data_IF_124669742103
#
_entry.id   IF_124669742103
#
_cell.length_a   1.000
_cell.length_b   1.000
_cell.length_c   1.000
_cell.angle_alpha   90.00
_cell.angle_beta   90.00
_cell.angle_gamma   90.00
#
_symmetry.space_group_name_H-M   'P 1'
#
loop_
_entity.id
_entity.type
_entity.pdbx_description
1 polymer ?
#
# COMPACT_ATOMS: atom_id res chain seq x y z
N UNK A 1 -9.61 22.56 0.67
CA UNK A 1 -11.15 22.60 -0.28
C UNK A 1 -12.08 22.28 0.12
N UNK A 2 -12.92 23.69 0.68
CA UNK A 2 -14.39 23.24 0.69
C UNK A 2 -15.19 23.74 0.15
N UNK A 3 -15.45 22.64 -0.92
CA UNK A 3 -16.86 22.71 -1.63
C UNK A 3 -17.97 22.28 -1.05
N UNK A 4 -19.02 22.85 -1.48
CA UNK A 4 -20.17 23.01 -1.14
C UNK A 4 -20.82 21.80 -1.36
N UNK A 5 -22.13 21.41 0.08
CA UNK A 5 -22.89 19.78 -0.13
C UNK A 5 -23.22 19.70 -1.76
N UNK A 6 -22.87 19.10 -2.26
CA UNK A 6 -23.66 18.27 -3.39
C UNK A 6 -22.44 18.18 -5.15
N UNK A 7 -21.58 19.76 -4.66
CA UNK A 7 -20.84 19.97 -5.92
C UNK A 7 -19.64 19.02 -6.20
N UNK A 8 -19.28 19.10 -7.16
CA UNK A 8 -17.60 18.21 -7.82
C UNK A 8 -16.73 18.98 -7.23
N UNK A 9 -15.83 18.54 -6.50
CA UNK A 9 -14.63 19.00 -5.66
C UNK A 9 -13.76 19.78 -6.89
N UNK A 10 -13.78 19.16 -8.28
CA UNK A 10 -12.87 19.22 -9.35
C UNK A 10 -13.25 20.70 -10.14
N UNK A 11 -14.50 20.29 -10.57
CA UNK A 11 -15.09 21.42 -11.48
C UNK A 11 -16.84 22.37 -11.40
N UNK A 12 -17.21 21.83 -9.88
CA UNK A 12 -18.14 22.77 -9.89
C UNK A 12 -19.41 22.09 -9.80
N UNK A 13 -19.70 21.20 -10.81
CA UNK A 13 -20.70 20.45 -11.16
C UNK A 13 -21.92 19.75 -10.30
N UNK A 14 -22.88 19.46 -10.42
CA UNK A 14 -23.46 18.45 -9.86
C UNK A 14 -23.27 17.40 -9.57
N UNK A 15 -22.39 16.71 -8.33
CA UNK A 15 -22.18 15.18 -7.85
C UNK A 15 -23.42 14.22 -8.69
N UNK A 16 -23.05 12.78 -9.46
CA UNK A 16 -23.26 12.24 -10.02
C UNK A 16 -23.50 10.49 -9.12
N UNK A 17 -23.23 10.52 -8.25
CA UNK A 17 -22.51 9.69 -7.48
C UNK A 17 -21.22 8.86 -7.22
N UNK A 18 -20.43 9.47 -7.89
CA UNK A 18 -18.83 9.40 -7.97
C UNK A 18 -18.52 10.53 -6.32
N UNK A 19 -17.55 9.34 -5.79
CA UNK A 19 -16.93 9.68 -4.54
C UNK A 19 -15.88 9.02 -3.72
N UNK A 20 -15.13 9.97 -2.71
CA UNK A 20 -14.13 9.76 -2.01
C UNK A 20 -14.76 10.13 -0.34
N UNK A 21 -14.70 8.88 0.90
CA UNK A 21 -14.59 8.99 2.17
C UNK A 21 -13.84 8.17 3.01
N UNK A 22 -12.88 8.37 3.76
CA UNK A 22 -12.01 7.25 4.06
C UNK A 22 -12.90 6.69 5.30
N UNK A 23 -12.51 5.28 4.85
CA UNK A 23 -13.49 4.22 5.78
C UNK A 23 -14.93 4.53 5.57
N UNK A 24 -15.51 5.36 5.02
CA UNK A 24 -17.08 5.24 4.69
C UNK A 24 -17.64 6.39 5.74
N UNK A 25 -16.66 6.58 6.71
CA UNK A 25 -17.16 7.43 7.97
C UNK A 25 -17.18 9.04 7.62
N UNK A 26 -18.34 9.51 7.16
CA UNK A 26 -18.64 10.70 6.35
C UNK A 26 -18.32 12.08 7.13
N UNK A 27 -18.94 11.48 8.52
CA UNK A 27 -19.19 12.43 9.65
C UNK A 27 -18.14 12.69 10.19
N UNK A 28 -16.34 12.20 10.15
CA UNK A 28 -14.81 11.96 10.68
C UNK A 28 -14.19 12.55 9.95
N UNK A 29 -14.35 12.16 8.72
CA UNK A 29 -13.34 12.28 7.44
C UNK A 29 -13.91 13.38 6.40
N UNK A 30 -13.13 13.81 5.77
CA UNK A 30 -13.25 15.03 4.84
C UNK A 30 -14.14 13.55 3.30
N UNK A 31 -15.26 14.24 3.09
CA UNK A 31 -15.51 13.79 1.89
C UNK A 31 -15.47 14.31 0.70
N UNK A 32 -15.50 13.74 -0.54
CA UNK A 32 -15.29 14.33 -1.92
C UNK A 32 -16.07 13.52 -2.45
N UNK A 33 -17.13 14.52 -3.53
CA UNK A 33 -17.60 13.67 -4.52
C UNK A 33 -17.34 14.85 -6.18
N UNK A 34 -17.67 13.94 -7.43
CA UNK A 34 -17.12 14.32 -8.67
C UNK A 34 -18.30 14.07 -9.08
N UNK A 35 -18.70 14.46 -10.30
CA UNK A 35 -19.68 14.54 -11.36
C UNK A 35 -19.62 13.41 -12.11
N UNK A 36 -18.17 12.84 -12.44
CA UNK A 36 -17.85 11.74 -13.57
C UNK A 36 -16.41 10.93 -13.30
N UNK A 37 -16.73 9.95 -13.91
CA UNK A 37 -15.50 8.77 -13.48
C UNK A 37 -13.80 9.86 -13.61
N UNK A 38 -13.51 10.57 -14.75
CA UNK A 38 -12.83 11.36 -15.16
C UNK A 38 -12.59 12.31 -13.93
N UNK A 39 -13.74 13.15 -13.55
CA UNK A 39 -13.02 14.06 -12.06
C UNK A 39 -12.26 13.53 -11.05
N UNK A 40 -13.04 12.28 -11.15
CA UNK A 40 -12.56 11.48 -9.75
C UNK A 40 -11.19 11.03 -10.13
N UNK A 41 -10.98 10.78 -11.20
CA UNK A 41 -9.31 9.84 -11.65
C UNK A 41 -8.31 11.37 -11.42
N UNK A 42 -8.96 12.65 -11.72
CA UNK A 42 -8.19 13.95 -11.46
C UNK A 42 -8.13 14.03 -10.54
N UNK A 43 -9.10 14.24 -9.14
CA UNK A 43 -8.99 13.89 -7.73
C UNK A 43 -8.20 13.42 -7.02
N UNK A 44 -7.96 11.30 -7.75
CA UNK A 44 -7.13 10.84 -7.02
C UNK A 44 -5.93 10.98 -7.63
N UNK A 45 -5.05 11.67 -8.49
CA UNK A 45 -4.17 11.97 -8.68
C UNK A 45 -3.37 13.38 -8.14
N UNK A 46 -4.87 14.01 -7.62
CA UNK A 46 -4.27 15.62 -6.95
C UNK A 46 -4.00 14.80 -5.25
N UNK A 47 -4.86 14.39 -4.83
CA UNK A 47 -4.80 13.95 -3.72
C UNK A 47 -3.48 12.94 -3.42
N UNK A 48 -3.24 12.42 -4.45
CA UNK A 48 -1.24 11.52 -4.67
C UNK A 48 -0.70 12.61 -4.76
N UNK A 49 -0.61 13.54 -5.44
CA UNK A 49 0.51 14.92 -5.64
C UNK A 49 0.96 15.44 -3.80
N UNK A 50 -0.54 15.88 -3.58
CA UNK A 50 -0.62 16.73 -2.43
C UNK A 50 -0.55 16.20 -0.88
N UNK A 51 -1.17 15.06 -0.89
CA UNK A 51 -1.04 14.43 0.21
C UNK A 51 -0.85 12.59 0.52
N UNK A 52 -0.01 12.33 -0.75
CA UNK A 52 0.24 10.78 -0.76
C UNK A 52 -0.53 9.85 -0.73
N UNK A 53 -1.33 9.74 -1.42
CA UNK A 53 -1.89 8.32 -0.93
C UNK A 53 -1.42 7.48 -1.89
N UNK A 54 -0.87 6.46 -0.44
CA UNK A 54 0.24 5.63 0.20
C UNK A 54 1.40 4.96 -1.00
N UNK A 55 1.68 5.78 -1.62
CA UNK A 55 3.38 5.48 -2.43
C UNK A 55 4.20 4.91 -1.18
N UNK A 56 5.51 4.64 -1.72
CA UNK A 56 6.25 4.13 -1.04
C UNK A 56 6.95 5.51 -0.77
N UNK A 57 7.41 6.07 0.70
CA UNK A 57 8.07 6.75 0.81
C UNK A 57 9.59 6.98 0.34
N UNK A 58 10.22 7.74 -0.23
CA UNK A 58 11.81 7.75 -0.90
C UNK A 58 12.66 6.62 0.03
N UNK A 59 12.18 6.97 1.60
CA UNK A 59 12.89 5.73 2.26
C UNK A 59 12.60 4.61 2.42
N UNK A 60 11.20 3.78 1.90
CA UNK A 60 11.07 3.06 1.84
C UNK A 60 11.15 2.18 0.92
N UNK A 61 11.29 3.41 -0.55
CA UNK A 61 11.77 2.65 -1.46
C UNK A 61 13.51 2.56 -1.89
N UNK A 62 14.31 3.05 -0.66
CA UNK A 62 15.49 2.77 -0.89
C UNK A 62 15.65 1.42 0.19
N UNK A 63 14.77 1.72 1.18
CA UNK A 63 15.14 0.14 2.18
C UNK A 63 14.88 -0.87 1.69
N UNK A 64 13.63 -0.97 0.12
CA UNK A 64 13.81 -2.28 -0.95
C UNK A 64 14.98 -2.81 -1.50
N UNK A 65 15.75 -1.34 -2.22
CA UNK A 65 17.02 -1.31 -2.91
C UNK A 65 18.36 -1.77 -2.03
N UNK A 66 17.90 -1.48 -0.97
CA UNK A 66 19.05 -1.57 0.05
C UNK A 66 19.25 -3.24 0.76
N UNK A 67 17.93 -3.74 0.95
CA UNK A 67 17.64 -5.44 1.23
C UNK A 67 17.47 -6.19 -0.12
N UNK A 68 18.42 -5.95 -1.49
CA UNK A 68 18.44 -7.28 -2.24
C UNK A 68 19.96 -7.46 -1.91
N UNK A 69 20.80 -6.94 -1.26
CA UNK A 69 22.22 -7.56 -0.89
C UNK A 69 22.14 -8.95 -0.54
N UNK A 70 21.08 -8.24 0.84
CA UNK A 70 20.81 -9.72 1.53
C UNK A 70 20.01 -10.53 1.65
N UNK A 71 18.94 -10.58 0.68
CA UNK A 71 18.18 -11.47 -0.06
C UNK A 71 18.96 -12.26 -0.99
N UNK A 72 19.68 -11.74 -2.08
CA UNK A 72 20.66 -12.63 -2.74
C UNK A 72 21.99 -13.11 -1.98
N UNK A 73 22.60 -13.13 -1.21
CA UNK A 73 23.27 -13.81 -0.02
C UNK A 73 22.67 -14.86 0.48
N UNK A 74 21.30 -14.53 0.80
CA UNK A 74 20.46 -15.51 1.48
C UNK A 74 20.22 -17.00 0.32
N UNK A 75 19.65 -16.35 -0.51
CA UNK A 75 19.40 -17.35 -2.20
C UNK A 75 20.81 -17.83 -2.66
N UNK A 76 22.02 -17.48 -2.70
CA UNK A 76 23.38 -18.09 -2.40
C UNK A 76 23.33 -19.15 -1.56
N UNK A 77 23.27 -18.44 -0.34
CA UNK A 77 23.42 -19.75 0.29
C UNK A 77 22.76 -21.05 0.53
N UNK A 78 21.07 -20.70 -0.16
CA UNK A 78 20.69 -21.48 -0.40
C UNK A 78 20.80 -22.76 -1.57
N UNK A 79 21.97 -21.74 -2.36
CA UNK A 79 21.70 -22.54 -3.80
C UNK A 79 20.68 -22.12 -4.95
N UNK A 80 20.19 -21.36 -4.50
CA UNK A 80 18.34 -20.67 -4.48
C UNK A 80 18.77 -19.52 -6.14
N UNK A 81 20.05 -19.39 -6.11
CA UNK A 81 20.14 -18.28 -6.94
C UNK A 81 20.39 -18.38 -8.70
N UNK A 82 20.00 -19.44 -9.31
CA UNK A 82 20.20 -19.72 -10.59
C UNK A 82 18.44 -19.19 -11.07
N UNK A 83 17.35 -19.25 -10.77
CA UNK A 83 16.19 -18.91 -11.34
C UNK A 83 16.39 -17.40 -11.15
N UNK A 84 17.07 -17.00 -10.51
CA UNK A 84 17.06 -15.62 -10.33
C UNK A 84 17.78 -14.56 -11.39
N UNK A 85 18.67 -15.15 -12.04
CA UNK A 85 19.55 -14.86 -12.82
C UNK A 85 19.14 -13.79 -14.37
N UNK A 86 18.32 -14.08 -14.75
CA UNK A 86 17.23 -13.14 -15.74
C UNK A 86 16.16 -12.41 -15.24
N UNK A 87 15.96 -12.54 -13.88
CA UNK A 87 15.02 -11.44 -13.41
C UNK A 87 15.70 -9.54 -13.49
N UNK A 88 14.43 -9.20 -13.68
CA UNK A 88 14.68 -7.88 -13.42
C UNK A 88 14.78 -6.83 -11.85
N UNK A 89 15.52 -6.00 -11.17
CA UNK A 89 15.56 -5.52 -10.27
C UNK A 89 14.12 -4.99 -9.53
N UNK A 90 13.03 -5.00 -10.57
CA UNK A 90 11.76 -4.79 -10.04
C UNK A 90 10.86 -5.79 -9.67
N UNK A 91 11.03 -6.96 -10.37
CA UNK A 91 10.53 -8.44 -9.92
C UNK A 91 11.48 -8.79 -8.52
N UNK A 92 12.84 -8.49 -8.54
CA UNK A 92 12.86 -8.69 -6.98
C UNK A 92 12.83 -7.93 -6.05
N UNK A 93 12.44 -6.77 -6.11
CA UNK A 93 11.75 -5.72 -5.58
C UNK A 93 10.26 -6.25 -4.78
N UNK A 94 9.83 -6.63 -5.79
CA UNK A 94 8.27 -6.92 -5.97
C UNK A 94 8.07 -8.14 -4.81
N UNK A 95 9.14 -9.35 -4.59
CA UNK A 95 9.57 -10.34 -3.74
C UNK A 95 9.93 -10.03 -2.52
N UNK A 96 11.18 -9.12 -2.46
CA UNK A 96 11.22 -8.46 -1.20
C UNK A 96 9.98 -8.12 -0.33
N UNK A 97 9.27 -6.89 -1.03
CA UNK A 97 8.49 -6.26 -0.91
C UNK A 97 7.10 -7.49 -0.22
N UNK A 98 6.53 -8.53 -0.67
CA UNK A 98 5.35 -9.29 -0.53
C UNK A 98 6.17 -9.89 0.67
N UNK A 99 7.31 -10.26 1.00
CA UNK A 99 7.49 -10.78 2.34
C UNK A 99 7.43 -9.45 3.65
N UNK A 100 8.31 -8.73 3.18
CA UNK A 100 8.05 -7.66 4.21
C UNK A 100 6.77 -7.43 4.93
N UNK A 101 5.67 -7.14 3.28
CA UNK A 101 4.53 -6.88 4.27
C UNK A 101 3.51 -7.86 4.83
N UNK A 102 3.76 -9.02 4.28
CA UNK A 102 3.39 -10.22 4.96
C UNK A 102 4.19 -10.17 6.67
N UNK A 103 5.44 -10.03 6.70
CA UNK A 103 5.88 -9.68 8.21
C UNK A 103 5.01 -8.71 8.76
N UNK A 104 5.25 -7.33 8.00
CA UNK A 104 4.73 -5.88 8.85
C UNK A 104 2.94 -6.26 8.98
N UNK A 105 2.15 -6.89 8.41
CA UNK A 105 0.78 -7.46 8.35
C UNK A 105 0.37 -7.90 9.44
N UNK A 106 1.37 -9.53 10.26
CA UNK A 106 1.60 -10.30 11.26
C UNK A 106 1.82 -9.32 12.60
N UNK A 107 3.22 -8.52 12.12
CA UNK A 107 3.61 -8.07 13.63
C UNK A 107 2.18 -7.05 14.13
N UNK A 108 1.71 -6.58 13.27
CA UNK A 108 0.37 -5.31 13.58
C UNK A 108 -0.77 -6.16 14.23
N UNK A 109 -1.41 -7.76 13.49
CA UNK A 109 -2.25 -8.58 13.89
C UNK A 109 -2.13 -8.99 15.20
N UNK A 110 -0.70 -9.14 15.95
CA UNK A 110 -0.17 -9.92 16.84
C UNK A 110 -0.07 -8.64 17.60
N UNK A 111 0.34 -7.60 17.59
CA UNK A 111 0.08 -6.70 18.57
C UNK A 111 -0.70 -5.90 18.99
N UNK A 112 -1.83 -5.69 17.96
CA UNK A 112 -3.41 -5.42 18.31
C UNK A 112 -4.23 -6.66 18.98
N UNK A 113 -3.35 -8.32 19.18
CA UNK A 113 -4.01 -9.25 20.14
C UNK A 113 -3.53 -8.96 21.40
N UNK A 114 -4.08 -8.48 22.53
CA UNK A 114 -3.45 -8.61 23.85
C UNK A 114 -2.56 -9.63 24.08
N UNK A 115 -1.24 -9.41 24.99
CA UNK A 115 -0.36 -11.00 25.06
C UNK A 115 -0.95 -11.80 26.03
N UNK A 116 -1.92 -12.73 25.94
CA UNK A 116 -2.28 -14.09 26.33
C UNK A 116 -2.00 -15.49 25.92
N UNK A 117 -1.45 -15.48 24.82
CA UNK A 117 -0.80 -16.26 23.87
C UNK A 117 0.38 -16.33 23.17
N UNK A 118 1.68 -16.74 23.73
CA UNK A 118 3.10 -16.68 23.14
C UNK A 118 3.18 -18.03 22.19
N UNK A 119 2.38 -18.13 21.44
CA UNK A 119 2.67 -19.40 20.90
C UNK A 119 2.99 -19.30 19.44
N UNK A 120 4.08 -19.78 18.55
CA UNK A 120 4.24 -19.57 17.49
C UNK A 120 3.90 -20.35 16.74
N UNK A 121 2.57 -20.20 16.23
CA UNK A 121 1.75 -21.08 14.90
C UNK A 121 3.00 -21.69 14.11
N UNK A 122 3.36 -22.90 13.90
CA UNK A 122 3.69 -23.35 12.76
C UNK A 122 3.17 -23.65 11.85
N UNK A 123 2.72 -22.28 11.32
CA UNK A 123 1.96 -22.44 10.07
C UNK A 123 2.66 -22.91 9.17
N UNK A 124 2.32 -24.06 8.35
CA UNK A 124 2.78 -24.77 7.67
C UNK A 124 3.09 -23.90 6.38
N UNK A 125 4.27 -24.27 5.83
CA UNK A 125 4.57 -23.14 4.17
C UNK A 125 3.55 -23.56 3.22
N UNK A 126 3.30 -22.53 2.44
CA UNK A 126 2.20 -22.26 2.12
C UNK A 126 2.56 -23.09 0.16
N UNK A 127 3.48 -24.61 0.22
CA UNK A 127 3.83 -24.42 -0.86
C UNK A 127 4.38 -26.03 -0.74
#
# INVERSE_FOLDING_TARGET
MNSAPGACAICGRDSRGFGFCLRLQRAQFPSYKFCSRRCQDIGADLATRNYGMIDKTAREAQAIVDARKNFAEALGELGLMAPFFDRTAAEIDQLIEAAVTGYVDSMQAQGARSERDGGITDDEIPF
#
